data_IF_331394615068
#
_entry.id   IF_331394615068
#
_cell.length_a   1.000
_cell.length_b   1.000
_cell.length_c   1.000
_cell.angle_alpha   90.00
_cell.angle_beta   90.00
_cell.angle_gamma   90.00
#
_symmetry.space_group_name_H-M   'P 1'
#
loop_
_entity.id
_entity.type
_entity.pdbx_description
1 polymer ?
#
# COMPACT_ATOMS: atom_id res chain seq x y z
N UNK A 1 -13.19 -10.37 2.71
CA UNK A 1 -12.49 -9.49 1.63
C UNK A 1 -13.10 -7.90 2.59
N UNK A 2 -12.01 -7.36 3.56
CA UNK A 2 -11.86 -5.86 4.32
C UNK A 2 -11.85 -5.17 3.02
N UNK A 3 -12.44 -4.15 2.43
CA UNK A 3 -12.28 -2.87 1.92
C UNK A 3 -11.51 -1.59 2.82
N UNK A 4 -10.72 -1.10 3.04
CA UNK A 4 -10.44 -0.22 4.31
C UNK A 4 -10.21 1.25 3.87
N UNK A 5 -9.93 1.40 2.33
CA UNK A 5 -10.31 2.68 1.99
C UNK A 5 -10.68 3.01 -0.10
N UNK A 6 -11.28 3.67 -0.27
CA UNK A 6 -10.84 4.44 -1.40
C UNK A 6 -10.90 5.49 -1.99
N UNK A 7 -10.26 5.89 -3.48
CA UNK A 7 -10.52 7.27 -3.77
C UNK A 7 -10.87 6.95 -5.32
N UNK A 8 -12.02 8.41 -5.38
CA UNK A 8 -12.16 8.31 -6.74
C UNK A 8 -12.20 10.04 -7.21
N UNK A 9 -11.35 9.70 -8.43
CA UNK A 9 -10.57 11.18 -9.05
C UNK A 9 -11.44 11.39 -9.41
N UNK A 10 -13.10 10.75 -10.29
CA UNK A 10 -13.51 11.20 -11.15
C UNK A 10 -14.71 10.05 -10.89
N UNK A 11 -15.82 10.22 -11.93
CA UNK A 11 -17.28 9.68 -11.78
C UNK A 11 -16.95 8.13 -12.57
N UNK A 12 -15.84 8.20 -13.55
CA UNK A 12 -15.29 6.90 -14.55
C UNK A 12 -14.09 6.19 -13.88
N UNK A 13 -13.75 6.47 -12.98
CA UNK A 13 -12.21 6.02 -12.29
C UNK A 13 -11.86 5.85 -10.60
N UNK A 14 -12.58 4.71 -10.03
CA UNK A 14 -11.96 4.37 -8.93
C UNK A 14 -11.25 3.85 -7.97
N UNK A 15 -10.57 3.52 -7.28
CA UNK A 15 -9.58 2.37 -6.78
C UNK A 15 -9.93 2.52 -5.28
N UNK A 16 -10.44 0.89 -4.95
CA UNK A 16 -11.01 0.76 -3.38
C UNK A 16 -9.55 -0.49 -3.22
N UNK A 17 -9.12 -0.64 -1.47
CA UNK A 17 -7.95 -1.20 -1.31
C UNK A 17 -8.25 -1.85 -0.27
N UNK A 18 -7.60 -2.90 0.62
CA UNK A 18 -7.69 -3.17 1.45
C UNK A 18 -7.30 -4.54 1.36
N UNK A 19 -7.66 -6.02 2.05
CA UNK A 19 -7.17 -7.25 2.14
C UNK A 19 -8.28 -8.57 1.77
N UNK A 20 -7.69 -9.55 1.32
CA UNK A 20 -8.60 -10.49 1.69
C UNK A 20 -7.89 -11.97 2.05
N UNK A 21 -8.35 -12.81 2.40
CA UNK A 21 -7.89 -13.88 2.82
C UNK A 21 -7.85 -15.44 1.93
N UNK A 22 -6.70 -16.14 1.74
CA UNK A 22 -6.21 -16.91 0.68
C UNK A 22 -6.54 -17.93 1.25
N UNK A 23 -6.22 -19.29 0.32
CA UNK A 23 -6.30 -20.42 0.68
C UNK A 23 -5.41 -21.32 1.74
N UNK A 24 -4.47 -20.34 2.13
CA UNK A 24 -3.67 -20.79 3.08
C UNK A 24 -3.72 -19.84 4.43
N UNK A 25 -5.02 -18.97 4.49
CA UNK A 25 -5.23 -18.41 5.52
C UNK A 25 -4.19 -17.64 5.73
N UNK A 26 -3.69 -16.91 4.41
CA UNK A 26 -2.67 -15.81 4.50
C UNK A 26 -3.15 -14.07 4.57
N UNK A 27 -3.33 -13.12 4.91
CA UNK A 27 -3.53 -11.60 4.20
C UNK A 27 -3.14 -11.04 2.92
N UNK A 28 -3.42 -11.15 2.65
CA UNK A 28 -2.66 -10.48 0.67
C UNK A 28 -3.61 -9.71 0.31
N UNK A 29 -2.68 -8.08 0.29
CA UNK A 29 -3.12 -7.10 0.04
C UNK A 29 -3.99 -7.23 -1.46
N UNK A 30 -5.20 -6.56 -1.60
CA UNK A 30 -6.33 -5.84 -2.43
C UNK A 30 -5.96 -5.23 -3.25
N UNK A 31 -6.62 -4.52 -4.53
CA UNK A 31 -6.59 -3.22 -5.38
C UNK A 31 -7.78 -3.81 -5.91
N UNK A 32 -8.58 -3.28 -6.01
CA UNK A 32 -9.61 -3.11 -7.06
C UNK A 32 -9.88 -2.00 -7.81
N UNK A 33 -9.93 -1.87 -8.94
CA UNK A 33 -9.96 -0.63 -9.75
C UNK A 33 -11.50 -0.83 -10.75
N UNK A 34 -12.26 0.59 -10.55
CA UNK A 34 -13.22 0.99 -10.94
C UNK A 34 -12.59 1.50 -12.78
N UNK A 35 -13.34 0.90 -13.91
CA UNK A 35 -12.64 1.93 -14.77
C UNK A 35 -14.61 1.89 -15.57
N UNK A 36 -14.78 3.01 -15.92
CA UNK A 36 -16.19 3.46 -16.45
C UNK A 36 -17.69 2.18 -16.42
N UNK A 37 -17.62 2.34 -15.36
CA UNK A 37 -18.41 1.55 -14.17
C UNK A 37 -18.04 -0.08 -14.22
N UNK A 38 -17.23 -0.77 -14.27
CA UNK A 38 -16.36 -2.19 -14.56
C UNK A 38 -15.34 -2.25 -13.32
N UNK A 39 -15.53 -2.91 -12.48
CA UNK A 39 -14.69 -3.10 -11.51
C UNK A 39 -13.27 -4.14 -11.94
N UNK A 40 -12.38 -4.36 -11.82
CA UNK A 40 -11.34 -5.69 -11.93
C UNK A 40 -11.07 -5.31 -10.41
N UNK A 41 -10.13 -6.69 -10.28
CA UNK A 41 -9.42 -7.17 -9.02
C UNK A 41 -7.74 -7.64 -9.24
N UNK A 42 -6.58 -7.04 -8.59
CA UNK A 42 -5.66 -7.87 -8.15
C UNK A 42 -4.93 -7.73 -6.92
N UNK A 43 -3.71 -8.79 -7.09
CA UNK A 43 -2.90 -8.52 -5.97
C UNK A 43 -1.65 -7.38 -6.07
N UNK A 44 -1.79 -7.10 -4.31
CA UNK A 44 -0.45 -6.25 -4.36
C UNK A 44 0.72 -6.51 -5.41
N UNK A 45 1.46 -5.98 -5.79
CA UNK A 45 2.57 -6.28 -6.65
C UNK A 45 4.17 -6.33 -5.28
N UNK A 46 4.67 -7.21 -5.68
CA UNK A 46 5.77 -7.49 -4.50
C UNK A 46 7.09 -6.65 -5.17
N UNK A 47 7.30 -6.98 -6.47
CA UNK A 47 8.16 -6.09 -7.07
C UNK A 47 8.76 -5.03 -6.69
N UNK A 48 10.35 -4.67 -6.38
CA UNK A 48 10.74 -3.72 -5.86
C UNK A 48 10.63 -3.64 -4.25
N UNK A 49 9.87 -4.58 -3.71
CA UNK A 49 10.47 -4.73 -2.09
C UNK A 49 11.60 -5.06 -1.70
N UNK A 50 11.99 -5.01 -0.33
CA UNK A 50 13.35 -5.21 0.35
C UNK A 50 13.15 -5.28 1.71
N UNK A 51 13.11 -6.58 1.90
CA UNK A 51 13.45 -7.76 1.94
C UNK A 51 12.03 -7.70 0.53
N UNK A 52 12.17 -9.07 -0.33
CA UNK A 52 11.20 -9.41 -1.18
C UNK A 52 9.95 -10.07 -0.75
N UNK A 53 8.56 -10.08 -0.84
CA UNK A 53 7.71 -10.64 0.14
C UNK A 53 6.88 -12.38 -1.26
N UNK A 54 7.71 -12.95 -1.37
CA UNK A 54 7.31 -13.84 -2.00
C UNK A 54 7.02 -15.39 -0.96
N UNK A 55 5.99 -15.92 -0.81
CA UNK A 55 4.16 -15.40 -1.72
C UNK A 55 4.09 -13.99 -0.80
N UNK A 56 2.92 -13.04 -1.76
CA UNK A 56 2.86 -11.97 -0.97
C UNK A 56 1.67 -11.83 0.16
N UNK A 57 2.21 -11.15 1.37
CA UNK A 57 1.46 -11.28 2.23
C UNK A 57 1.43 -9.72 3.10
N UNK A 58 0.21 -9.15 3.23
CA UNK A 58 0.33 -7.81 3.38
C UNK A 58 -1.16 -7.55 3.58
N UNK A 59 -1.56 -6.18 3.64
CA UNK A 59 -2.58 -5.22 3.56
C UNK A 59 -2.19 -3.73 3.55
N UNK A 60 -3.05 -3.30 2.19
CA UNK A 60 -3.79 -1.78 2.41
C UNK A 60 -4.25 -1.44 3.36
N UNK A 61 -3.90 -0.28 4.15
CA UNK A 61 -4.74 0.25 5.19
C UNK A 61 -5.32 1.91 4.05
N UNK A 62 -5.07 2.57 3.08
CA UNK A 62 -5.23 3.75 2.67
C UNK A 62 -4.42 4.14 1.20
N UNK A 63 -5.78 4.62 0.39
CA UNK A 63 -5.46 5.24 -1.03
C UNK A 63 -6.02 6.77 -1.26
N UNK A 64 -4.74 7.03 -2.25
CA UNK A 64 -4.81 8.36 -2.85
C UNK A 64 -4.76 8.19 -4.20
N UNK A 65 -5.94 9.06 -4.82
CA UNK A 65 -5.31 9.39 -6.60
C UNK A 65 -5.63 10.50 -6.66
N UNK A 66 -4.40 11.24 -7.16
CA UNK A 66 -4.30 12.76 -7.68
C UNK A 66 -4.99 13.16 -8.69
N UNK A 67 -4.93 11.66 -9.68
CA UNK A 67 -5.49 12.15 -11.03
C UNK A 67 -6.06 10.77 -11.64
N UNK A 68 -6.69 10.39 -12.50
CA UNK A 68 -7.24 9.40 -13.11
C UNK A 68 -6.22 8.29 -13.83
N UNK A 69 -5.82 7.26 -12.84
CA UNK A 69 -4.60 6.30 -13.42
C UNK A 69 -3.31 6.98 -12.43
N UNK A 70 -3.38 7.53 -11.60
CA UNK A 70 -2.13 8.25 -10.96
C UNK A 70 -2.58 7.82 -9.56
N UNK A 71 -1.68 6.85 -8.39
CA UNK A 71 -2.94 6.64 -7.28
C UNK A 71 -1.42 6.25 -6.44
N UNK A 72 -1.47 6.83 -4.92
CA UNK A 72 -0.12 6.17 -4.05
C UNK A 72 -1.72 5.14 -3.03
N UNK A 73 -1.10 3.82 -2.66
CA UNK A 73 -1.17 3.03 -1.91
C UNK A 73 -0.48 2.87 -0.86
N UNK A 74 -1.22 2.75 0.63
CA UNK A 74 0.02 2.37 1.55
C UNK A 74 -0.06 1.38 2.63
N UNK A 75 0.45 1.13 3.24
CA UNK A 75 -0.09 -0.52 4.12
C UNK A 75 1.07 -0.61 4.93
N UNK A 76 1.20 -2.48 5.08
CA UNK A 76 2.33 -2.85 5.59
C UNK A 76 2.32 -4.29 4.49
N UNK A 77 3.60 -5.07 4.78
CA UNK A 77 3.62 -6.39 4.16
C UNK A 77 4.41 -7.31 5.31
N UNK A 78 4.89 -8.46 5.30
CA UNK A 78 4.77 -9.32 6.48
C UNK A 78 6.21 -10.00 5.49
N UNK A 79 7.42 -10.40 6.25
CA UNK A 79 8.10 -11.45 5.93
C UNK A 79 8.58 -12.21 7.74
N UNK A 80 9.89 -11.35 7.75
CA UNK A 80 9.92 -11.82 9.05
C UNK A 80 9.78 -11.18 10.30
N UNK A 81 8.64 -9.61 10.06
CA UNK A 81 8.03 -8.62 10.53
C UNK A 81 7.46 -8.00 10.19
N UNK A 82 6.76 -6.95 10.51
CA UNK A 82 6.00 -6.21 9.60
C UNK A 82 6.64 -5.09 8.64
N UNK A 83 6.88 -4.70 7.66
CA UNK A 83 7.31 -3.38 6.89
C UNK A 83 6.79 -2.74 5.77
N UNK A 84 6.86 -1.48 6.16
CA UNK A 84 5.99 0.00 5.71
C UNK A 84 5.98 -0.57 4.26
N UNK A 85 4.76 -0.47 3.51
CA UNK A 85 4.44 -1.07 1.85
C UNK A 85 3.96 0.74 1.71
N UNK A 86 4.67 1.24 0.41
CA UNK A 86 3.72 2.17 -0.75
C UNK A 86 3.53 1.68 -1.91
N UNK A 87 2.17 1.33 -2.26
CA UNK A 87 1.90 0.85 -3.86
C UNK A 87 1.69 2.16 -4.84
N UNK A 88 2.32 2.32 -5.93
CA UNK A 88 2.52 3.56 -6.83
C UNK A 88 2.00 3.10 -7.82
N UNK A 89 0.74 3.56 -8.47
CA UNK A 89 0.08 3.58 -9.76
C UNK A 89 0.71 4.49 -10.66
N UNK A 90 1.58 4.37 -11.92
CA UNK A 90 1.58 5.41 -12.91
C UNK A 90 1.72 4.26 -14.08
N UNK A 91 0.77 5.12 -14.90
CA UNK A 91 0.86 4.28 -16.44
C UNK A 91 0.40 3.09 -16.53
N UNK A 92 -0.77 3.08 -15.79
CA UNK A 92 -1.29 2.09 -15.43
C UNK A 92 -0.39 0.39 -15.15
N UNK A 93 0.42 0.78 -14.22
CA UNK A 93 0.80 -0.19 -13.95
C UNK A 93 1.55 0.33 -12.20
N UNK A 94 0.87 -0.91 -11.45
CA UNK A 94 1.27 -0.37 -9.76
C UNK A 94 2.98 -1.27 -9.59
N UNK A 95 3.71 -0.38 -9.21
CA UNK A 95 4.83 -0.79 -8.39
C UNK A 95 4.84 -0.68 -6.91
N UNK A 96 5.74 -1.10 -6.41
CA UNK A 96 5.77 -1.84 -4.52
C UNK A 96 7.15 -0.98 -4.44
N UNK A 97 7.19 -0.50 -3.22
CA UNK A 97 8.34 0.19 -2.85
C UNK A 97 8.42 -0.03 -0.87
N UNK A 98 9.52 -0.91 -0.65
CA UNK A 98 9.66 -1.01 0.92
C UNK A 98 9.61 0.66 1.67
N UNK A 99 8.85 1.23 2.52
CA UNK A 99 9.05 2.97 3.16
C UNK A 99 10.56 2.41 3.89
N UNK A 100 10.82 3.85 3.51
CA UNK A 100 12.50 3.98 4.24
C UNK A 100 12.52 3.80 5.40
N UNK A 101 13.61 3.34 6.14
CA UNK A 101 13.46 3.79 7.68
C UNK A 101 14.97 3.97 8.35
N UNK A 102 15.45 4.38 7.22
CA UNK A 102 16.90 5.24 7.74
C UNK A 102 16.41 6.99 7.67
N UNK A 103 16.94 7.58 8.55
CA UNK A 103 16.94 8.83 8.78
C UNK A 103 16.30 8.95 10.65
N UNK A 104 15.24 7.95 10.80
CA UNK A 104 14.29 8.16 11.44
C UNK A 104 15.47 7.96 12.95
N UNK A 105 14.93 8.74 14.04
CA UNK A 105 14.53 9.15 15.37
C UNK A 105 13.79 9.31 16.41
N UNK A 106 14.04 8.30 17.34
CA UNK A 106 14.71 6.89 17.66
C UNK A 106 15.12 6.34 16.43
N UNK A 107 16.06 5.46 16.34
CA UNK A 107 16.58 4.72 15.09
C UNK A 107 15.91 3.25 15.31
N UNK A 108 15.28 2.98 13.88
CA UNK A 108 14.30 1.54 14.19
C UNK A 108 14.98 0.59 14.72
N UNK A 109 14.30 -0.31 15.45
CA UNK A 109 14.78 -1.71 15.45
C UNK A 109 15.01 -2.58 14.38
N UNK A 110 15.75 -3.99 15.03
CA UNK A 110 15.88 -4.37 14.69
C UNK A 110 14.94 -5.91 13.64
N UNK A 111 13.78 -5.38 14.39
CA UNK A 111 12.16 -5.71 13.86
C UNK A 111 11.37 -4.13 14.19
N UNK A 112 11.66 -3.81 12.96
CA UNK A 112 10.86 -2.47 13.34
C UNK A 112 9.13 -2.34 13.17
N UNK A 113 8.58 -3.62 13.03
CA UNK A 113 6.69 -3.72 13.14
C UNK A 113 6.54 -2.32 12.15
N UNK A 114 7.20 -1.95 10.75
CA UNK A 114 6.54 -1.03 10.36
C UNK A 114 5.45 -0.84 9.31
N UNK A 115 4.83 0.36 9.29
CA UNK A 115 3.42 0.54 8.47
C UNK A 115 3.21 1.76 8.32
N UNK A 116 2.59 1.77 7.21
CA UNK A 116 1.68 2.98 6.77
C UNK A 116 0.57 3.20 7.07
N UNK A 117 -0.25 4.30 7.78
CA UNK A 117 -1.58 4.18 7.94
C UNK A 117 -2.49 5.42 7.61
N UNK A 118 -2.14 6.19 6.71
CA UNK A 118 -2.99 7.53 6.44
C UNK A 118 -1.53 8.06 5.39
N UNK A 119 -2.56 8.57 4.19
CA UNK A 119 -2.20 9.20 3.12
C UNK A 119 -2.92 10.38 2.86
N UNK A 120 -2.34 11.24 2.53
CA UNK A 120 -2.74 12.44 1.73
C UNK A 120 -1.83 12.91 0.73
N UNK A 121 -2.75 13.60 -0.34
CA UNK A 121 -2.12 14.05 -1.21
C UNK A 121 -2.72 15.43 -1.53
N UNK A 122 -1.46 15.85 -2.21
CA UNK A 122 -1.99 17.47 -2.60
C UNK A 122 -2.60 17.32 -4.33
N UNK A 123 -2.94 18.37 -4.62
CA UNK A 123 -3.67 18.64 -6.38
C UNK A 123 -2.38 18.64 -7.04
N UNK A 124 -0.90 18.82 -6.63
CA UNK A 124 0.15 18.92 -7.37
C UNK A 124 0.93 17.29 -7.76
N UNK A 125 0.20 16.43 -6.81
CA UNK A 125 0.57 14.54 -6.78
C UNK A 125 1.44 14.82 -6.15
N UNK A 126 1.69 15.68 -4.96
CA UNK A 126 2.94 15.78 -3.97
C UNK A 126 2.01 14.78 -2.50
N UNK A 127 2.83 13.60 -2.24
CA UNK A 127 1.47 12.77 -1.16
C UNK A 127 2.54 12.82 0.10
N UNK A 128 2.20 13.04 1.15
CA UNK A 128 2.94 12.38 2.24
C UNK A 128 2.07 11.29 3.04
N UNK A 129 2.78 9.97 3.62
CA UNK A 129 2.11 9.51 4.18
C UNK A 129 2.60 9.18 6.07
N UNK A 130 1.66 8.78 6.84
CA UNK A 130 2.24 8.73 7.92
C UNK A 130 1.93 7.25 8.38
N UNK A 131 2.56 6.86 9.31
CA UNK A 131 2.47 5.70 9.86
C UNK A 131 3.61 5.22 11.20
N UNK A 132 3.44 4.23 12.13
CA UNK A 132 4.60 3.86 12.77
C UNK A 132 5.70 2.60 12.98
N UNK A 133 6.86 2.51 13.72
CA UNK A 133 7.55 1.69 13.73
C UNK A 133 7.85 1.40 15.53
N UNK A 134 8.06 0.26 15.78
CA UNK A 134 9.30 -0.01 16.65
C UNK A 134 10.66 0.57 17.09
N UNK A 135 10.88 1.19 17.94
CA UNK A 135 12.45 1.94 17.58
C UNK A 135 13.60 0.80 18.72
N UNK A 136 14.96 0.69 18.50
CA UNK A 136 15.66 0.15 18.99
C UNK A 136 15.98 -0.10 20.57
N UNK A 137 15.07 0.78 21.28
CA UNK A 137 14.72 0.69 22.88
C UNK A 137 14.58 -0.66 23.94
#
# INVERSE_FOLDING_TARGET
MIQLAAACPDSGFCVAVGEYEDTSSAFVGLIETMSSGTWSAMTMPVAGLNPPAVPPQGSLSDVKCPTSGSCIAVGSYYVSGSEGLIETLSSGTWSATTAPLSGLSPAAGATPDAYLARLACSSSGSCVAVGGYTDSS
#
